data_IF_099870544517
#
_entry.id   IF_099870544517
#
_cell.length_a   1.000
_cell.length_b   1.000
_cell.length_c   1.000
_cell.angle_alpha   90.00
_cell.angle_beta   90.00
_cell.angle_gamma   90.00
#
_symmetry.space_group_name_H-M   'P 1'
#
loop_
_entity.id
_entity.type
_entity.pdbx_description
1 polymer ?
#
# COMPACT_ATOMS: atom_id res chain seq x y z
N UNK A 1 8.94 -5.93 -18.97
CA UNK A 1 9.35 -5.94 -18.07
C UNK A 1 8.35 -5.29 -16.62
N UNK A 2 7.97 -5.00 -16.03
CA UNK A 2 7.58 -4.27 -14.78
C UNK A 2 8.22 -3.30 -14.04
N UNK A 3 7.82 -2.22 -13.77
CA UNK A 3 8.30 -1.15 -12.42
C UNK A 3 7.45 -1.76 -11.27
N UNK A 4 7.89 -2.22 -10.29
CA UNK A 4 7.29 -2.46 -9.04
C UNK A 4 7.52 -0.92 -7.90
N UNK A 5 6.07 -0.18 -7.67
CA UNK A 5 6.35 0.95 -6.98
C UNK A 5 5.60 0.63 -5.38
N UNK A 6 6.22 0.33 -4.18
CA UNK A 6 5.99 -0.53 -3.08
C UNK A 6 6.07 1.07 -2.26
N UNK A 7 4.72 1.50 -1.39
CA UNK A 7 4.52 2.48 -0.17
C UNK A 7 4.28 1.90 0.51
N UNK A 8 5.12 2.29 1.57
CA UNK A 8 5.34 1.34 2.60
C UNK A 8 6.05 2.25 3.67
N UNK A 9 5.46 1.70 5.58
CA UNK A 9 5.99 2.68 6.59
C UNK A 9 7.30 2.83 6.44
N UNK A 10 7.82 3.67 7.01
CA UNK A 10 9.48 4.14 7.10
C UNK A 10 10.06 3.27 7.87
N UNK A 11 9.69 2.59 9.17
CA UNK A 11 10.06 1.84 10.09
C UNK A 11 10.40 0.18 9.47
N UNK A 12 9.75 0.05 8.12
CA UNK A 12 9.59 -1.25 7.65
C UNK A 12 10.44 -1.28 6.46
N UNK A 13 11.71 -0.17 6.14
CA UNK A 13 12.42 -0.07 4.98
C UNK A 13 13.60 -0.59 5.01
N UNK A 14 14.17 -0.70 6.55
CA UNK A 14 15.35 -1.76 6.68
C UNK A 14 14.97 -3.11 6.36
N UNK A 15 13.98 -3.73 6.67
CA UNK A 15 13.46 -5.29 6.52
C UNK A 15 13.68 -5.27 5.33
N UNK A 16 12.99 -4.50 4.43
CA UNK A 16 12.31 -5.00 2.88
C UNK A 16 14.26 -4.57 2.08
N UNK A 17 15.11 -4.01 2.60
CA UNK A 17 15.81 -3.47 2.20
C UNK A 17 16.62 -4.76 2.07
N UNK A 18 16.94 -5.52 2.90
CA UNK A 18 17.41 -6.79 3.71
C UNK A 18 16.66 -7.69 2.98
N UNK A 19 15.39 -7.72 2.68
CA UNK A 19 14.77 -9.10 2.24
C UNK A 19 15.10 -9.33 0.82
N UNK A 20 14.88 -7.81 -0.18
CA UNK A 20 15.35 -7.80 -1.36
C UNK A 20 16.65 -7.94 -1.63
N UNK A 21 18.17 -7.96 -1.04
CA UNK A 21 18.96 -8.34 -1.06
C UNK A 21 19.52 -9.43 -0.79
N UNK A 22 18.81 -10.47 -0.18
CA UNK A 22 18.93 -11.48 0.45
C UNK A 22 17.98 -12.61 -1.17
N UNK A 23 16.75 -11.88 -1.45
CA UNK A 23 16.26 -12.58 -2.58
C UNK A 23 17.21 -12.13 -3.73
N UNK A 24 18.41 -11.53 -3.90
CA UNK A 24 19.06 -11.06 -5.58
C UNK A 24 18.75 -10.07 -5.86
N UNK A 25 18.04 -9.34 -5.05
CA UNK A 25 17.30 -7.56 -6.12
C UNK A 25 17.78 -6.44 -5.56
N UNK A 26 19.15 -6.30 -5.03
CA UNK A 26 20.04 -5.19 -4.81
C UNK A 26 19.74 -3.99 -5.55
N UNK A 27 19.13 -3.67 -6.37
CA UNK A 27 19.10 -2.51 -7.72
C UNK A 27 17.50 -1.88 -7.07
N UNK A 28 17.59 -1.06 -6.42
CA UNK A 28 16.64 0.18 -6.20
C UNK A 28 16.63 1.22 -6.07
N UNK A 29 15.63 2.38 -5.83
CA UNK A 29 15.06 3.79 -5.93
C UNK A 29 14.29 4.18 -5.09
N UNK A 30 15.17 4.88 -4.01
CA UNK A 30 13.90 4.99 -3.12
C UNK A 30 13.85 6.79 -2.94
N UNK A 31 12.98 6.57 -2.28
CA UNK A 31 11.89 8.78 -2.58
C UNK A 31 11.17 8.56 -1.23
N UNK A 32 11.19 9.44 -0.23
CA UNK A 32 10.76 9.77 0.79
C UNK A 32 8.95 10.47 -0.08
N UNK A 33 7.99 9.89 0.89
CA UNK A 33 6.86 10.69 0.44
C UNK A 33 5.65 11.02 1.24
N UNK A 34 4.88 11.27 1.04
CA UNK A 34 3.70 11.68 2.37
C UNK A 34 2.74 10.94 1.30
N UNK A 35 1.80 10.46 2.32
CA UNK A 35 0.46 9.95 1.65
C UNK A 35 -0.59 9.54 2.90
N UNK A 36 -1.67 9.02 2.80
CA UNK A 36 -2.95 8.68 3.16
C UNK A 36 -3.66 7.85 2.49
N UNK A 37 -4.16 6.30 3.40
CA UNK A 37 -5.08 5.71 3.13
C UNK A 37 -6.08 6.14 3.50
N UNK A 38 -7.15 5.03 2.88
CA UNK A 38 -8.83 5.19 2.55
C UNK A 38 -9.46 5.24 3.82
N UNK A 39 -8.68 5.70 5.26
CA UNK A 39 -9.28 5.82 6.69
C UNK A 39 -10.08 7.66 6.83
N UNK A 40 -9.61 7.92 5.67
CA UNK A 40 -9.02 9.95 5.76
C UNK A 40 -8.58 10.26 7.38
N UNK A 41 -8.01 11.32 6.61
CA UNK A 41 -7.44 11.74 8.11
C UNK A 41 -8.43 12.15 9.68
N UNK A 42 -7.12 11.94 10.38
CA UNK A 42 -7.46 12.71 11.99
C UNK A 42 -7.72 14.32 11.75
N UNK A 43 -9.24 14.56 11.94
CA UNK A 43 -9.39 16.30 12.44
C UNK A 43 -8.79 16.46 13.84
N UNK A 44 -7.80 17.19 14.26
CA UNK A 44 -7.49 17.79 15.26
C UNK A 44 -7.83 19.19 15.20
N UNK A 45 -8.50 19.45 16.37
CA UNK A 45 -8.42 20.48 17.06
C UNK A 45 -7.47 20.86 17.94
N UNK A 46 -7.15 21.95 18.00
CA UNK A 46 -6.30 22.93 18.49
C UNK A 46 -6.55 24.29 18.59
N UNK A 47 -6.50 24.47 20.23
CA UNK A 47 -6.92 26.18 20.38
C UNK A 47 -7.87 26.88 19.74
N UNK A 48 -8.90 26.27 19.03
CA UNK A 48 -10.17 26.88 18.34
C UNK A 48 -9.69 26.63 16.48
N UNK A 49 -8.70 26.13 16.31
CA UNK A 49 -8.63 26.04 15.08
C UNK A 49 -8.98 24.54 14.88
N UNK A 50 -9.09 24.43 13.34
CA UNK A 50 -9.54 23.02 12.83
C UNK A 50 -8.08 22.63 12.25
N UNK A 51 -6.97 21.73 12.45
CA UNK A 51 -5.48 21.55 11.73
C UNK A 51 -6.17 19.93 11.26
N UNK A 52 -6.29 20.12 10.12
CA UNK A 52 -6.68 18.29 9.07
C UNK A 52 -4.71 18.20 9.04
N UNK A 53 -4.14 17.09 9.84
CA UNK A 53 -2.73 16.78 9.64
C UNK A 53 -3.45 15.45 8.55
N UNK A 54 -3.13 15.50 7.08
CA UNK A 54 -3.81 15.03 6.44
C UNK A 54 -3.03 13.52 6.04
N UNK A 55 -1.34 13.97 5.99
CA UNK A 55 -0.42 13.33 5.21
C UNK A 55 0.43 12.78 6.26
N UNK A 56 0.40 11.08 6.13
CA UNK A 56 1.68 10.69 6.88
C UNK A 56 2.97 10.63 6.12
N UNK A 57 4.28 10.47 6.89
CA UNK A 57 5.63 9.67 5.94
C UNK A 57 5.20 8.88 5.64
N UNK A 58 5.87 8.32 4.24
CA UNK A 58 6.24 7.37 3.59
C UNK A 58 7.32 6.98 2.73
N UNK A 59 7.94 5.68 2.50
CA UNK A 59 9.35 5.70 1.76
C UNK A 59 8.53 4.86 0.59
N UNK A 60 8.99 5.53 -0.84
CA UNK A 60 8.16 4.85 -2.01
C UNK A 60 10.03 3.93 -2.36
N UNK A 61 9.79 2.35 -2.45
CA UNK A 61 10.38 2.16 -3.08
C UNK A 61 10.19 1.64 -4.65
N UNK A 62 11.15 1.78 -5.77
CA UNK A 62 10.42 1.56 -7.31
C UNK A 62 11.74 0.67 -7.46
N UNK A 63 11.82 -0.44 -8.11
CA UNK A 63 12.28 -1.57 -8.75
C UNK A 63 11.81 -1.91 -9.92
N UNK A 64 12.55 -2.27 -11.07
CA UNK A 64 12.45 -2.54 -12.63
C UNK A 64 13.15 -4.07 -12.65
N UNK A 65 11.94 -5.16 -12.88
CA UNK A 65 12.29 -6.38 -13.10
C UNK A 65 11.47 -7.05 -14.48
N UNK A 66 12.53 -8.12 -14.67
CA UNK A 66 11.58 -9.09 -15.93
C UNK A 66 10.42 -9.45 -15.63
N UNK A 67 9.87 -10.02 -16.62
CA UNK A 67 8.35 -10.42 -15.95
C UNK A 67 8.01 -11.52 -14.87
N UNK A 68 8.74 -12.50 -15.49
CA UNK A 68 9.06 -13.73 -14.57
C UNK A 68 9.63 -13.40 -12.86
N UNK A 69 10.18 -12.49 -13.02
CA UNK A 69 10.69 -12.13 -11.28
C UNK A 69 9.55 -11.28 -10.76
N UNK A 70 8.55 -10.83 -11.14
CA UNK A 70 7.45 -9.90 -10.49
C UNK A 70 6.94 -10.15 -9.16
N UNK A 71 6.55 -11.85 -9.14
CA UNK A 71 5.18 -11.93 -8.06
C UNK A 71 6.74 -12.30 -6.98
N UNK A 72 8.22 -12.82 -7.36
CA UNK A 72 9.02 -13.08 -6.13
C UNK A 72 9.16 -11.32 -5.41
N UNK A 73 9.41 -10.46 -6.10
CA UNK A 73 9.60 -9.09 -5.70
C UNK A 73 8.37 -8.70 -4.75
N UNK A 74 7.10 -9.21 -5.01
CA UNK A 74 6.37 -8.63 -4.69
C UNK A 74 5.79 -9.38 -3.22
N UNK A 75 6.02 -10.50 -3.48
CA UNK A 75 6.26 -11.07 -2.24
C UNK A 75 7.47 -11.27 -1.25
N UNK A 76 7.98 -11.15 -1.76
CA UNK A 76 9.04 -10.52 -1.03
C UNK A 76 9.25 -8.98 -0.22
N UNK A 77 8.29 -8.15 -0.97
CA UNK A 77 7.98 -6.63 -0.34
C UNK A 77 7.13 -6.47 0.94
N UNK A 78 6.22 -7.75 0.06
CA UNK A 78 4.71 -7.96 1.42
C UNK A 78 5.08 -8.67 2.47
N UNK A 79 5.50 -9.27 2.43
CA UNK A 79 6.24 -10.56 3.64
C UNK A 79 6.88 -9.33 4.43
N UNK A 80 8.12 -8.68 4.06
CA UNK A 80 8.69 -8.13 4.93
C UNK A 80 8.10 -6.48 5.71
N UNK A 81 6.95 -6.49 4.82
CA UNK A 81 6.78 -4.99 5.01
C UNK A 81 4.95 -5.78 6.47
N UNK A 82 4.17 -6.66 6.26
CA UNK A 82 3.31 -7.07 6.70
C UNK A 82 3.22 -6.70 8.46
N UNK A 83 2.49 -6.02 8.98
CA UNK A 83 2.45 -5.83 10.96
C UNK A 83 0.90 -6.73 10.62
N UNK A 84 -0.10 -6.40 10.03
CA UNK A 84 -1.30 -6.80 9.93
C UNK A 84 -1.66 -5.63 10.21
N UNK A 85 -1.30 -4.55 10.62
CA UNK A 85 -2.19 -3.20 11.08
C UNK A 85 -2.33 -2.01 9.78
N UNK A 86 -2.96 -1.68 9.94
CA UNK A 86 -3.29 -0.34 8.92
C UNK A 86 -2.25 0.39 8.75
N UNK A 87 -2.33 0.78 7.45
CA UNK A 87 -1.16 1.78 6.91
C UNK A 87 0.18 1.26 6.67
N UNK A 88 0.38 -0.36 6.68
CA UNK A 88 1.44 -0.88 5.97
C UNK A 88 1.73 -1.24 4.43
N UNK A 89 1.17 -0.35 3.81
CA UNK A 89 1.49 0.08 2.48
C UNK A 89 0.69 -0.25 1.46
N UNK A 90 0.96 -0.36 0.16
CA UNK A 90 0.37 -0.93 -1.02
C UNK A 90 1.46 -0.70 -2.21
N UNK A 91 1.52 -2.00 -3.05
CA UNK A 91 2.59 -1.97 -3.85
C UNK A 91 1.73 -2.15 -5.38
N UNK A 92 2.26 -1.09 -6.53
CA UNK A 92 1.66 -1.25 -8.11
C UNK A 92 2.57 -1.50 -9.03
N UNK A 93 2.12 -2.09 -9.88
CA UNK A 93 2.87 -2.85 -10.24
C UNK A 93 2.37 -2.29 -12.17
N UNK A 94 3.72 -1.60 -13.09
CA UNK A 94 3.37 -0.95 -14.05
C UNK A 94 3.84 -1.69 -15.31
N UNK A 95 3.69 -1.42 -16.20
CA UNK A 95 4.66 -1.73 -17.51
C UNK A 95 5.51 -0.93 -17.42
N UNK A 96 7.15 -1.80 -17.84
CA UNK A 96 7.89 -0.99 -18.55
C UNK A 96 8.54 -1.29 -20.09
N UNK A 97 8.03 -0.24 -20.89
CA UNK A 97 8.17 -0.77 -21.82
C UNK A 97 9.88 -0.62 -22.60
N UNK A 98 10.52 0.26 -22.02
CA UNK A 98 12.00 -0.16 -22.25
C UNK A 98 12.93 0.84 -20.99
N UNK A 99 14.21 0.09 -20.65
CA UNK A 99 15.11 0.64 -19.71
C UNK A 99 16.35 0.27 -20.38
N UNK A 100 17.10 1.86 -20.08
CA UNK A 100 18.45 1.99 -20.99
C UNK A 100 19.75 2.15 -19.68
N UNK A 101 20.58 1.76 -19.28
CA UNK A 101 21.80 1.46 -18.87
C UNK A 101 22.98 2.36 -19.40
N UNK A 102 22.64 3.73 -18.29
CA UNK A 102 23.72 4.84 -18.90
C UNK A 102 25.09 4.74 -19.41
N UNK A 103 25.77 3.57 -18.61
CA UNK A 103 27.34 3.25 -18.48
C UNK A 103 27.35 2.99 -20.02
N UNK A 104 26.67 2.03 -20.15
CA UNK A 104 27.12 1.20 -21.32
C UNK A 104 26.11 0.75 -22.35
N UNK A 105 25.27 2.05 -22.66
CA UNK A 105 24.26 1.96 -23.47
C UNK A 105 23.33 0.77 -23.74
N UNK A 106 23.23 -0.03 -22.90
CA UNK A 106 22.36 -1.66 -22.72
C UNK A 106 20.92 -1.19 -23.00
N UNK A 107 20.53 -1.76 -24.01
CA UNK A 107 18.79 -1.50 -23.83
C UNK A 107 18.16 -2.80 -23.53
N UNK A 108 17.30 -2.49 -22.51
CA UNK A 108 16.43 -3.77 -22.26
C UNK A 108 15.07 -3.44 -22.95
N UNK A 109 14.55 -4.40 -23.98
CA UNK A 109 13.21 -3.81 -24.81
C UNK A 109 11.97 -4.86 -24.29
N UNK A 110 10.65 -4.55 -23.95
CA UNK A 110 10.02 -5.65 -23.96
C UNK A 110 9.24 -5.43 -25.69
N UNK A 111 9.58 -6.58 -26.73
CA UNK A 111 9.06 -6.41 -27.90
C UNK A 111 7.71 -6.78 -27.39
N UNK A 112 6.88 -5.74 -27.98
CA UNK A 112 5.49 -5.62 -28.18
C UNK A 112 4.91 -6.91 -29.29
N UNK A 113 4.84 -8.13 -28.37
CA UNK A 113 4.10 -9.46 -29.15
C UNK A 113 2.84 -9.11 -29.99
N UNK A 114 2.76 -8.85 -31.01
CA UNK A 114 1.58 -8.32 -31.76
C UNK A 114 0.61 -9.34 -31.78
N UNK A 115 -0.49 -8.62 -30.46
CA UNK A 115 -1.38 -9.77 -30.35
C UNK A 115 -2.18 -8.01 -29.49
N UNK A 116 -2.96 -7.74 -30.09
CA UNK A 116 -4.51 -6.92 -29.26
C UNK A 116 -4.13 -7.38 -27.94
N UNK A 117 -4.22 -6.53 -27.06
CA UNK A 117 -4.25 -7.06 -25.20
C UNK A 117 -5.87 -7.01 -25.55
N UNK A 118 -6.28 -8.00 -25.47
CA UNK A 118 -7.09 -8.70 -24.54
C UNK A 118 -6.92 -8.33 -23.11
N UNK A 119 -7.37 -7.20 -22.09
CA UNK A 119 -7.67 -7.05 -21.07
C UNK A 119 -7.92 -8.20 -20.45
N UNK A 120 -6.93 -8.98 -19.61
CA UNK A 120 -7.50 -10.49 -18.76
C UNK A 120 -8.64 -10.19 -17.86
N UNK A 121 -9.67 -10.96 -18.07
CA UNK A 121 -10.15 -10.76 -16.96
C UNK A 121 -10.34 -11.23 -15.62
N UNK A 122 -10.18 -10.18 -14.63
CA UNK A 122 -10.25 -10.34 -12.97
C UNK A 122 -9.64 -11.13 -12.73
N UNK A 123 -8.32 -11.05 -12.00
CA UNK A 123 -7.83 -11.67 -11.59
C UNK A 123 -8.51 -11.62 -10.06
N UNK A 124 -8.94 -13.11 -9.69
CA UNK A 124 -9.80 -13.24 -8.32
C UNK A 124 -9.51 -12.79 -7.57
N UNK A 125 -10.08 -12.18 -6.56
CA UNK A 125 -9.67 -11.14 -5.37
C UNK A 125 -9.04 -12.57 -4.51
N UNK A 126 -7.79 -11.88 -3.96
CA UNK A 126 -7.00 -13.08 -2.93
C UNK A 126 -8.20 -13.10 -1.70
N UNK A 127 -8.67 -14.00 -1.24
CA UNK A 127 -9.86 -14.17 -0.29
C UNK A 127 -8.91 -14.13 0.89
N UNK A 128 -8.83 -12.81 1.74
CA UNK A 128 -8.10 -12.49 3.19
C UNK A 128 -9.28 -12.52 4.23
N UNK A 129 -9.07 -14.23 4.64
CA UNK A 129 -10.19 -14.58 5.90
C UNK A 129 -9.81 -12.95 7.22
N UNK A 130 -10.41 -12.32 7.05
CA UNK A 130 -10.58 -11.19 7.77
C UNK A 130 -11.50 -11.68 9.47
N UNK A 131 -10.86 -12.53 10.08
CA UNK A 131 -12.13 -12.81 11.32
C UNK A 131 -11.65 -11.77 12.32
N UNK A 132 -12.17 -10.70 12.03
CA UNK A 132 -12.49 -9.59 13.04
C UNK A 132 -14.18 -9.67 13.71
N UNK A 133 -14.60 -10.04 14.30
CA UNK A 133 -15.45 -10.08 14.62
C UNK A 133 -16.02 -8.64 15.68
N UNK A 134 -17.06 -8.08 15.01
CA UNK A 134 -17.86 -6.51 15.51
C UNK A 134 -18.53 -6.14 16.76
N UNK A 135 -18.09 -6.69 17.74
CA UNK A 135 -19.04 -6.91 19.06
C UNK A 135 -18.63 -5.50 19.81
N UNK A 136 -17.57 -4.43 19.32
CA UNK A 136 -17.89 -3.32 20.20
C UNK A 136 -18.49 -2.32 19.44
N UNK A 137 -18.77 -2.27 18.18
CA UNK A 137 -20.03 -1.28 17.60
C UNK A 137 -21.59 -1.32 18.13
N UNK A 138 -22.10 -2.70 18.79
CA UNK A 138 -23.23 -2.86 19.51
C UNK A 138 -23.25 -2.00 20.69
N UNK A 139 -22.50 -2.21 21.83
CA UNK A 139 -22.51 -1.77 22.88
C UNK A 139 -22.56 -0.18 22.78
N UNK A 140 -22.33 0.28 21.89
CA UNK A 140 -21.93 2.24 21.87
C UNK A 140 -23.34 2.39 21.48
N UNK A 141 -24.27 1.77 20.58
CA UNK A 141 -24.77 1.67 19.97
C UNK A 141 -26.46 1.74 21.23
N UNK A 142 -26.75 0.81 22.29
CA UNK A 142 -27.25 0.69 22.99
C UNK A 142 -27.49 1.42 24.19
N UNK A 143 -26.14 2.52 24.69
CA UNK A 143 -25.71 3.07 25.46
C UNK A 143 -26.18 4.77 25.16
N UNK A 144 -26.38 4.29 23.87
CA UNK A 144 -27.03 6.46 23.31
C UNK A 144 -28.09 6.31 23.74
N UNK A 145 -28.73 4.63 23.00
CA UNK A 145 -30.40 4.95 23.24
C UNK A 145 -31.08 4.87 24.50
N UNK A 146 -30.17 4.78 25.67
CA UNK A 146 -31.07 4.66 26.87
C UNK A 146 -30.72 5.61 27.59
N UNK A 147 -31.45 6.78 27.02
CA UNK A 147 -31.75 8.05 27.97
C UNK A 147 -33.13 8.07 28.44
N UNK A 148 -33.49 8.32 29.97
CA UNK A 148 -35.33 8.39 30.16
C UNK A 148 -35.53 9.76 29.43
N UNK A 149 -36.51 9.30 28.77
CA UNK A 149 -37.46 10.83 28.91
C UNK A 149 -38.04 11.40 29.82
N UNK A 150 -38.26 12.68 29.48
CA UNK A 150 -38.67 13.89 30.10
C UNK A 150 -40.06 13.86 29.83
N UNK A 151 -40.51 13.88 30.76
CA UNK A 151 -42.07 14.01 31.07
C UNK A 151 -42.45 15.31 31.24
N UNK A 152 -42.95 15.53 29.69
CA UNK A 152 -43.77 17.27 29.86
C UNK A 152 -44.66 16.50 30.93
N UNK A 153 -45.41 18.19 31.74
CA UNK A 153 -46.02 18.10 32.77
C UNK A 153 -46.22 19.75 33.14
N UNK A 154 -47.33 20.37 32.61
CA UNK A 154 -48.31 21.14 32.89
C UNK A 154 -48.04 22.01 34.09
#
# INVERSE_FOLDING_TARGET
MKMIKAIIKPERFEYVKKALEESGFPGMTVTEVQGRGDQKGITLEYRGGHMTVDLLPKIQIEIVVDYDKVERVVTTISEACRTGKVGDGRIFVMPVERAIRIRTGETLEEKPVGGTFGVPASNPPVEFTTSVEDEEMMVWLDLANSQPAKKNGV
#
